data_IF_511232402848
#
_entry.id   IF_511232402848
#
_cell.length_a   1.000
_cell.length_b   1.000
_cell.length_c   1.000
_cell.angle_alpha   90.00
_cell.angle_beta   90.00
_cell.angle_gamma   90.00
#
_symmetry.space_group_name_H-M   'P 1'
#
loop_
_entity.id
_entity.type
_entity.pdbx_description
1 polymer ?
#
# COMPACT_ATOMS: atom_id res chain seq x y z
N UNK A 1 -17.47 11.43 -23.34
CA UNK A 1 -18.18 10.33 -22.86
C UNK A 1 -16.63 9.53 -22.51
N UNK A 2 -15.90 9.65 -21.22
CA UNK A 2 -15.33 8.69 -20.71
C UNK A 2 -15.25 7.26 -19.61
N UNK A 3 -15.03 6.64 -20.82
CA UNK A 3 -14.99 5.41 -20.14
C UNK A 3 -13.99 4.91 -19.13
N UNK A 4 -14.81 5.38 -17.88
CA UNK A 4 -13.68 5.11 -16.57
C UNK A 4 -13.48 3.63 -17.08
N UNK A 5 -12.28 3.10 -17.26
CA UNK A 5 -11.68 1.89 -16.77
C UNK A 5 -12.08 0.87 -15.34
N UNK A 6 -12.61 0.93 -14.91
CA UNK A 6 -13.20 0.35 -13.49
C UNK A 6 -12.19 -0.57 -13.05
N UNK A 7 -10.59 0.67 -12.25
CA UNK A 7 -9.82 -0.70 -12.54
C UNK A 7 -9.86 -1.49 -11.11
N UNK A 8 -10.07 -2.80 -10.73
CA UNK A 8 -10.11 -3.44 -9.33
C UNK A 8 -8.88 -3.30 -8.91
N UNK A 9 -8.35 -1.87 -8.59
CA UNK A 9 -7.73 -1.89 -7.60
C UNK A 9 -7.65 -1.63 -5.90
N UNK A 10 -6.76 -2.86 -5.99
CA UNK A 10 -6.31 -3.12 -4.25
C UNK A 10 -5.30 -2.27 -3.64
N UNK A 11 -5.35 -2.28 -1.95
CA UNK A 11 -4.31 -0.87 -1.42
C UNK A 11 -4.15 -1.79 0.35
N UNK A 12 -2.85 -1.23 0.56
CA UNK A 12 -2.74 -0.96 2.51
C UNK A 12 -2.71 0.26 2.05
N UNK A 13 -3.77 0.75 3.77
CA UNK A 13 -3.08 1.88 4.26
C UNK A 13 -1.96 1.11 5.64
N UNK A 14 -1.14 2.03 5.55
CA UNK A 14 -0.09 1.44 6.49
C UNK A 14 0.20 2.51 7.81
N UNK A 15 -0.25 2.42 9.03
CA UNK A 15 0.43 3.21 9.88
C UNK A 15 -0.67 4.53 9.87
N UNK A 16 -1.88 4.30 9.26
CA UNK A 16 -2.93 5.27 8.49
C UNK A 16 -2.28 7.02 7.73
N UNK A 17 -1.59 6.86 7.48
CA UNK A 17 -0.60 7.69 6.69
C UNK A 17 -0.24 7.23 5.28
N UNK A 18 0.44 5.76 4.64
CA UNK A 18 0.95 5.70 4.07
C UNK A 18 0.32 4.46 3.24
N UNK A 19 -0.35 4.67 1.67
CA UNK A 19 -0.96 3.69 1.24
C UNK A 19 -0.42 3.19 0.03
N UNK A 20 -0.19 2.21 -0.14
CA UNK A 20 0.22 0.99 -1.01
C UNK A 20 -0.06 -0.01 -1.38
N UNK A 21 -0.03 0.64 -3.00
CA UNK A 21 -0.49 -0.37 -3.96
C UNK A 21 -0.22 -1.99 -3.99
N UNK A 22 -1.65 -2.85 -4.07
CA UNK A 22 -1.68 -4.48 -4.55
C UNK A 22 -1.22 -5.08 -5.91
N UNK A 23 -0.07 -3.54 -6.34
CA UNK A 23 -0.01 -4.12 -7.68
C UNK A 23 0.30 -5.88 -8.69
N UNK A 24 1.14 -6.59 -8.09
CA UNK A 24 1.53 -7.65 -8.11
C UNK A 24 0.97 -8.54 -7.59
N UNK A 25 1.41 -9.75 -8.16
CA UNK A 25 0.84 -11.19 -7.81
C UNK A 25 1.35 -11.72 -6.43
N UNK A 26 2.07 -11.25 -5.64
CA UNK A 26 2.68 -10.82 -4.40
C UNK A 26 3.74 -10.08 -3.71
N UNK A 27 2.95 -9.55 -2.58
CA UNK A 27 3.68 -8.16 -2.20
C UNK A 27 3.90 -8.52 -1.03
N UNK A 28 5.02 -9.41 -0.32
CA UNK A 28 5.79 -9.49 1.01
C UNK A 28 5.84 -7.93 1.60
N UNK A 29 5.55 -8.75 3.12
CA UNK A 29 5.57 -7.82 4.20
C UNK A 29 6.64 -8.43 5.38
N UNK A 30 7.32 -7.33 5.66
CA UNK A 30 8.62 -7.50 6.50
C UNK A 30 9.02 -6.49 7.11
N UNK A 31 10.11 -6.92 8.22
CA UNK A 31 10.97 -5.79 8.74
C UNK A 31 12.25 -5.75 7.61
N UNK A 32 12.82 -6.55 6.99
CA UNK A 32 13.98 -6.42 6.03
C UNK A 32 13.29 -5.68 4.80
N UNK A 33 14.75 -5.15 4.12
CA UNK A 33 14.68 -4.04 3.10
C UNK A 33 14.19 -4.72 2.50
N UNK A 34 14.44 -5.52 1.88
CA UNK A 34 13.79 -6.21 0.22
C UNK A 34 12.22 -6.88 0.41
N UNK A 35 11.93 -6.27 1.54
CA UNK A 35 9.93 -6.58 1.15
C UNK A 35 9.28 -5.99 0.70
N UNK A 36 8.63 -5.55 -0.23
CA UNK A 36 7.99 -4.62 -0.89
C UNK A 36 7.20 -4.00 0.13
N UNK A 37 6.60 -4.28 0.65
CA UNK A 37 5.98 -3.56 2.11
C UNK A 37 7.65 -3.60 3.60
N UNK A 38 7.77 -2.97 3.99
CA UNK A 38 8.70 -2.58 5.11
C UNK A 38 8.36 -1.89 6.02
N UNK A 39 7.83 -2.74 7.42
CA UNK A 39 7.87 -2.14 8.50
C UNK A 39 8.55 -1.93 9.47
N UNK A 40 9.51 -1.22 10.12
CA UNK A 40 10.66 -0.94 10.67
C UNK A 40 10.75 -1.38 12.50
N UNK A 41 9.17 -2.18 12.85
CA UNK A 41 8.96 -2.62 13.97
C UNK A 41 9.40 -3.37 14.61
N UNK A 42 10.14 -3.62 15.17
CA UNK A 42 10.91 -5.00 16.25
C UNK A 42 9.71 -6.45 16.16
N UNK A 43 8.70 -6.04 16.43
CA UNK A 43 7.85 -7.48 16.87
C UNK A 43 7.56 -7.97 15.04
N UNK A 44 8.00 -7.22 14.02
CA UNK A 44 7.55 -7.82 12.81
C UNK A 44 8.72 -8.54 12.65
N UNK A 45 8.39 -9.95 11.88
CA UNK A 45 9.61 -10.90 11.79
C UNK A 45 10.22 -10.30 10.34
N UNK A 46 11.46 -10.55 9.81
CA UNK A 46 12.10 -10.14 8.65
C UNK A 46 11.22 -10.74 7.16
N UNK A 47 10.53 -11.51 7.58
CA UNK A 47 9.76 -12.18 6.53
C UNK A 47 8.04 -12.38 7.46
N UNK A 48 7.64 -11.79 7.08
CA UNK A 48 6.48 -11.69 8.19
C UNK A 48 5.20 -11.97 7.34
N UNK A 49 4.61 -11.89 6.37
CA UNK A 49 3.70 -12.36 5.40
C UNK A 49 3.75 -11.54 4.39
N UNK A 50 2.79 -12.72 3.11
CA UNK A 50 2.70 -12.26 1.98
C UNK A 50 1.48 -11.66 1.86
N UNK A 51 0.46 -10.78 1.10
CA UNK A 51 -0.37 -10.88 0.56
C UNK A 51 -0.60 -11.36 -1.10
N UNK A 52 -1.32 -12.50 -1.38
CA UNK A 52 -1.29 -13.45 -2.43
C UNK A 52 -2.22 -12.84 -3.37
N UNK A 53 -2.67 -12.21 -4.51
CA UNK A 53 -3.86 -12.38 -5.54
C UNK A 53 -3.92 -13.41 -6.47
N UNK A 54 -5.42 -13.91 -6.44
CA UNK A 54 -5.47 -15.06 -7.08
C UNK A 54 -7.24 -14.68 -7.81
N UNK A 55 -6.76 -14.31 -8.45
CA UNK A 55 -7.64 -13.28 -9.77
C UNK A 55 -8.17 -11.79 -9.20
N UNK A 56 -9.59 -11.96 -8.64
CA UNK A 56 -10.28 -10.89 -8.14
C UNK A 56 -10.32 -10.98 -6.38
N UNK A 57 -9.58 -12.03 -5.98
CA UNK A 57 -9.59 -12.06 -4.56
C UNK A 57 -8.30 -11.91 -4.21
N UNK A 58 -7.94 -11.76 -3.05
CA UNK A 58 -6.60 -10.93 -2.20
C UNK A 58 -6.61 -11.97 -0.94
N UNK A 59 -5.50 -12.58 -0.23
CA UNK A 59 -5.55 -13.77 0.33
C UNK A 59 -4.15 -13.38 1.09
N UNK A 60 -4.29 -12.92 2.61
CA UNK A 60 -3.63 -12.62 3.36
C UNK A 60 -2.52 -13.99 4.21
N UNK A 61 -1.57 -13.88 4.22
CA UNK A 61 -0.84 -15.36 4.38
C UNK A 61 0.72 -14.98 5.32
N UNK A 62 0.34 -15.33 6.46
CA UNK A 62 1.45 -15.55 7.42
C UNK A 62 2.47 -16.40 6.91
N UNK A 63 3.68 -16.15 7.28
CA UNK A 63 5.04 -16.85 7.09
C UNK A 63 5.96 -17.64 8.49
N UNK A 64 4.89 -17.61 9.33
CA UNK A 64 5.16 -18.24 10.86
C UNK A 64 5.86 -17.28 11.16
N UNK A 65 5.55 -16.17 11.35
CA UNK A 65 5.92 -14.73 11.42
C UNK A 65 5.55 -15.16 13.67
N UNK A 66 6.74 -14.55 14.29
CA UNK A 66 7.20 -14.74 16.06
C UNK A 66 5.60 -14.64 16.44
N UNK A 67 4.95 -13.22 16.23
CA UNK A 67 4.38 -12.35 16.90
C UNK A 67 2.53 -13.20 16.33
N UNK A 68 2.65 -13.67 15.56
CA UNK A 68 1.75 -13.78 14.52
C UNK A 68 0.51 -12.92 13.53
N UNK A 69 -0.26 -12.97 12.68
CA UNK A 69 -1.27 -12.34 11.59
C UNK A 69 -2.40 -12.30 12.48
N UNK A 70 -3.03 -11.21 12.70
CA UNK A 70 -4.67 -11.46 12.69
C UNK A 70 -5.07 -10.40 11.72
N UNK A 71 -6.32 -10.75 11.52
CA UNK A 71 -7.45 -9.95 11.01
C UNK A 71 -8.62 -9.73 11.35
N UNK A 72 -9.35 -8.79 11.69
CA UNK A 72 -10.01 -8.43 12.84
C UNK A 72 -10.20 -9.00 13.75
N UNK A 73 -8.76 -8.96 14.87
CA UNK A 73 -8.63 -9.21 15.77
C UNK A 73 -8.56 -10.94 15.83
N UNK A 74 -8.81 -11.32 14.85
CA UNK A 74 -8.71 -13.16 15.06
C UNK A 74 -7.28 -13.77 14.18
N UNK A 75 -6.48 -14.28 14.57
CA UNK A 75 -5.34 -14.76 14.57
C UNK A 75 -5.14 -15.64 13.22
N UNK A 76 -4.32 -15.76 12.29
CA UNK A 76 -4.76 -16.40 11.18
C UNK A 76 -3.37 -17.13 10.83
N UNK A 77 -3.46 -18.04 10.00
CA UNK A 77 -2.27 -18.68 9.06
C UNK A 77 -2.98 -17.67 7.74
N UNK A 78 -3.87 -18.14 6.85
CA UNK A 78 -4.71 -17.59 5.85
C UNK A 78 -5.56 -17.21 5.79
N UNK A 79 -5.57 -16.05 5.25
CA UNK A 79 -7.21 -15.64 5.48
C UNK A 79 -7.44 -14.70 4.03
N UNK A 80 -8.72 -14.65 3.55
CA UNK A 80 -9.31 -13.98 2.44
C UNK A 80 -9.66 -12.97 2.77
N UNK A 81 -8.82 -11.66 2.04
CA UNK A 81 -9.45 -9.83 2.59
C UNK A 81 -10.34 -9.41 2.21
N UNK A 82 -11.26 -9.02 2.60
CA UNK A 82 -12.68 -8.19 1.96
C UNK A 82 -12.14 -6.40 2.53
N UNK A 83 -12.62 -5.45 1.78
CA UNK A 83 -12.00 -4.05 1.52
C UNK A 83 -12.98 -3.73 2.83
N UNK A 84 -12.30 -2.81 3.77
CA UNK A 84 -12.47 -2.37 5.27
C UNK A 84 -11.74 -3.45 6.70
N UNK A 85 -10.99 -4.62 6.15
CA UNK A 85 -10.43 -5.50 6.86
C UNK A 85 -8.96 -4.69 8.10
N UNK A 86 -9.04 -5.13 9.19
CA UNK A 86 -8.05 -3.92 9.75
C UNK A 86 -7.11 -5.57 10.11
N UNK A 87 -6.23 -5.53 9.60
CA UNK A 87 -5.17 -5.95 9.56
C UNK A 87 -4.07 -6.27 10.92
N UNK A 88 -3.27 -6.99 11.44
CA UNK A 88 -2.71 -6.51 11.87
C UNK A 88 -0.75 -7.44 12.05
N UNK A 89 -0.25 -6.81 11.24
CA UNK A 89 1.28 -7.37 11.38
C UNK A 89 2.32 -7.38 12.71
N UNK A 90 2.40 -8.34 13.45
CA UNK A 90 3.07 -8.04 14.54
C UNK A 90 2.83 -7.07 15.67
N UNK A 91 1.39 -6.84 15.52
CA UNK A 91 0.98 -5.73 16.68
C UNK A 91 0.65 -4.36 15.81
N UNK A 92 1.67 -4.23 14.40
CA UNK A 92 0.73 -2.84 13.51
C UNK A 92 -0.33 -2.79 12.32
N UNK A 93 -1.00 -2.11 13.02
CA UNK A 93 -2.53 -1.96 11.96
C UNK A 93 -2.04 -1.60 10.95
N UNK A 94 -2.79 -2.40 10.23
CA UNK A 94 -3.09 -1.82 8.53
C UNK A 94 -4.56 -1.92 8.01
N UNK A 95 -4.97 -1.43 7.03
CA UNK A 95 -5.91 -1.67 6.90
C UNK A 95 -6.07 -2.40 5.09
N UNK A 96 -6.77 -3.19 4.93
CA UNK A 96 -6.91 -3.70 3.74
C UNK A 96 -7.87 -3.10 2.69
N UNK A 97 -7.87 -1.75 1.61
CA UNK A 97 -9.15 -1.59 1.04
C UNK A 97 -9.48 -2.39 -0.81
N UNK A 98 -10.50 -2.45 -1.54
CA UNK A 98 -10.43 -2.86 -2.29
C UNK A 98 -11.84 -1.64 -3.51
N UNK A 99 -11.56 -1.05 -4.30
CA UNK A 99 -12.45 -0.28 -5.07
C UNK A 99 -12.05 0.61 -5.45
N UNK A 100 -12.65 1.47 -6.00
CA UNK A 100 -12.37 2.31 -7.41
C UNK A 100 -11.91 3.21 -6.45
N UNK A 101 -10.69 4.20 -6.38
CA UNK A 101 -9.82 5.34 -5.55
C UNK A 101 -10.23 6.08 -6.58
N UNK A 102 -10.93 6.85 -6.35
CA UNK A 102 -11.10 8.22 -7.19
C UNK A 102 -9.88 9.14 -7.16
N UNK A 103 -9.39 8.96 -8.53
CA UNK A 103 -8.47 9.34 -8.51
C UNK A 103 -7.90 11.25 -8.40
N UNK A 104 -8.95 11.69 -8.03
CA UNK A 104 -9.05 12.93 -7.89
C UNK A 104 -8.54 13.14 -6.00
N UNK A 105 -9.12 12.40 -5.84
CA UNK A 105 -8.98 12.35 -3.44
C UNK A 105 -7.74 11.85 -3.39
N UNK A 106 -6.58 11.08 -4.20
CA UNK A 106 -5.14 10.88 -3.80
C UNK A 106 -4.31 11.87 -4.43
N UNK A 107 -4.71 12.67 -5.87
CA UNK A 107 -3.65 13.81 -5.98
C UNK A 107 -4.06 15.26 -4.95
N UNK A 108 -5.13 15.15 -4.63
CA UNK A 108 -5.76 16.46 -3.35
C UNK A 108 -4.84 15.87 -2.12
N UNK A 109 -4.51 14.80 -1.80
CA UNK A 109 -3.74 14.80 -0.28
C UNK A 109 -2.49 14.26 -0.06
N UNK A 110 -1.65 14.36 -1.65
CA UNK A 110 -0.40 13.83 -2.01
C UNK A 110 0.21 15.17 -2.26
N UNK A 111 -0.91 16.65 -1.73
CA UNK A 111 0.09 17.80 -1.79
C UNK A 111 0.99 17.27 -0.44
N UNK A 112 2.25 17.66 -0.25
CA UNK A 112 3.53 17.94 0.65
C UNK A 112 2.83 19.44 1.41
N UNK A 113 2.30 18.90 2.63
CA UNK A 113 1.73 20.31 3.19
C UNK A 113 2.72 21.68 3.10
N UNK A 114 2.66 22.30 2.28
CA UNK A 114 3.39 23.37 2.37
C UNK A 114 4.86 23.75 3.07
N UNK A 115 5.89 23.36 2.29
CA UNK A 115 7.02 23.35 3.29
C UNK A 115 8.08 22.69 1.63
N UNK A 116 7.72 23.24 0.71
CA UNK A 116 9.32 23.44 -0.17
C UNK A 116 8.55 24.35 -1.29
N UNK A 117 9.32 25.41 -1.04
CA UNK A 117 8.90 26.39 -2.01
C UNK A 117 10.00 25.72 -3.69
N UNK A 118 9.49 25.85 -4.89
CA UNK A 118 9.81 25.89 -6.08
C UNK A 118 8.52 25.71 -7.13
N UNK A 119 9.13 25.70 -8.40
CA UNK A 119 8.66 27.39 -9.19
C UNK A 119 7.48 26.89 -9.86
N UNK A 120 6.75 28.27 -9.55
CA UNK A 120 5.40 29.00 -9.80
C UNK A 120 5.05 28.57 -11.43
N UNK A 121 4.38 27.43 -12.07
CA UNK A 121 3.10 27.66 -12.93
C UNK A 121 2.86 26.20 -13.26
N UNK A 122 2.13 25.74 -12.25
CA UNK A 122 1.20 24.58 -12.41
C UNK A 122 -0.02 24.81 -13.78
N UNK A 123 0.34 25.50 -14.66
CA UNK A 123 -0.89 25.25 -15.12
C UNK A 123 -0.80 24.75 -16.42
N UNK A 124 0.11 23.71 -16.69
CA UNK A 124 0.60 22.75 -17.67
C UNK A 124 0.78 21.36 -17.73
N UNK A 125 0.55 20.73 -16.24
CA UNK A 125 0.54 18.87 -15.99
C UNK A 125 -0.81 18.96 -16.58
N UNK A 126 -0.65 17.95 -17.89
CA UNK A 126 -1.83 17.61 -18.69
C UNK A 126 -2.11 16.25 -18.46
N UNK A 127 -1.23 15.47 -17.48
CA UNK A 127 -1.73 14.29 -17.24
C UNK A 127 -0.67 13.61 -16.08
N UNK A 128 -0.59 12.92 -15.71
CA UNK A 128 -0.05 12.22 -14.42
C UNK A 128 1.20 11.62 -14.50
N UNK A 129 1.88 11.18 -16.02
CA UNK A 129 2.97 10.35 -16.13
C UNK A 129 3.88 11.79 -15.71
N UNK A 130 3.43 12.93 -16.92
CA UNK A 130 4.20 14.07 -16.57
C UNK A 130 4.70 14.42 -15.32
N UNK A 131 4.05 13.81 -14.00
CA UNK A 131 4.59 14.35 -12.69
C UNK A 131 5.26 13.12 -12.02
N UNK A 132 5.21 12.13 -12.71
CA UNK A 132 6.04 10.72 -12.05
C UNK A 132 7.31 11.30 -12.67
N UNK A 133 7.66 11.74 -13.90
CA UNK A 133 9.44 11.93 -14.24
C UNK A 133 9.68 13.20 -13.51
N UNK A 134 9.26 14.01 -12.99
CA UNK A 134 9.57 14.64 -11.48
C UNK A 134 10.52 14.13 -10.52
N UNK A 135 10.04 12.86 -10.13
CA UNK A 135 10.68 12.13 -8.55
C UNK A 135 11.64 11.39 -9.49
N UNK A 136 12.73 11.70 -9.63
CA UNK A 136 13.55 10.39 -10.35
C UNK A 136 13.81 9.94 -8.52
N UNK A 137 14.17 8.82 -8.50
CA UNK A 137 14.26 7.45 -7.33
C UNK A 137 15.39 8.45 -7.37
N UNK A 138 15.79 8.43 -5.29
CA UNK A 138 16.96 9.02 -4.83
C UNK A 138 18.07 7.85 -5.14
N UNK A 139 19.48 8.38 -5.61
CA UNK A 139 20.18 7.70 -6.29
C UNK A 139 21.07 6.89 -4.96
N UNK A 140 20.84 5.26 -5.14
CA UNK A 140 21.59 4.17 -4.20
C UNK A 140 23.01 4.53 -4.25
N UNK A 141 23.54 5.00 -2.95
CA UNK A 141 24.77 5.06 -2.09
C UNK A 141 25.31 3.44 -2.26
#
# INVERSE_FOLDING_TARGET
MLMSATSDRAFLIVDGVYVVALDRPVVSIGRKGDNNIVIGNPHVSRYHAHIRRVGKRYFLVDLGSTVGTSVNGRRIQEAELQSGDVISIGGVPLIFGKGEVDHHLIAQNLRPSSAHTGPTDATQVRDLDDYLDFFEPPETI
#
